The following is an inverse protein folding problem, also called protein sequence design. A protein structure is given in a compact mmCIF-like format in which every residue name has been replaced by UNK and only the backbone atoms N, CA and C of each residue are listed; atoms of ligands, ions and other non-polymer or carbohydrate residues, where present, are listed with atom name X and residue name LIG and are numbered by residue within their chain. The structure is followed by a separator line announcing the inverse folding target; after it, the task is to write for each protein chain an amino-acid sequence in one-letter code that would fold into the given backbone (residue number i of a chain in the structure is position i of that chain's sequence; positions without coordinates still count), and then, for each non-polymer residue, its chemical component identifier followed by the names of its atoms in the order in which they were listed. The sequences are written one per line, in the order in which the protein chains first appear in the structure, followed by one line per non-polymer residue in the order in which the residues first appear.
data_IF_710494681664
#
_entry.id   IF_710494681664
#
_cell.length_a   1.000
_cell.length_b   1.000
_cell.length_c   1.000
_cell.angle_alpha   90.00
_cell.angle_beta   90.00
_cell.angle_gamma   90.00
#
_symmetry.space_group_name_H-M   'P 1'
#
loop_
_entity.id
_entity.type
_entity.pdbx_description
1 polymer ?
#
# COMPACT_ATOMS: atom_id res chain seq x y z
N UNK A 1 6.01 8.20 23.82
CA UNK A 1 6.05 9.48 22.95
C UNK A 1 5.32 9.29 22.24
N UNK A 2 4.25 10.29 21.49
CA UNK A 2 3.52 9.63 20.61
C UNK A 2 3.39 10.29 18.92
N UNK A 3 3.71 9.28 17.81
CA UNK A 3 4.16 9.75 17.04
C UNK A 3 2.67 10.13 15.89
N UNK A 4 2.92 11.26 15.45
CA UNK A 4 1.82 11.48 14.45
C UNK A 4 2.30 11.07 13.20
N UNK A 5 2.03 10.00 12.58
CA UNK A 5 2.48 9.63 11.06
C UNK A 5 1.19 10.53 9.91
N UNK A 6 2.15 11.48 9.49
CA UNK A 6 1.39 11.91 7.94
C UNK A 6 2.35 10.70 7.10
N UNK A 7 1.81 9.54 6.75
CA UNK A 7 2.34 9.60 5.45
C UNK A 7 2.48 10.34 4.45
N UNK A 8 3.34 10.80 3.79
CA UNK A 8 3.51 11.64 2.52
C UNK A 8 4.44 10.37 1.93
N UNK A 9 3.99 9.32 1.09
CA UNK A 9 4.49 8.35 0.13
C UNK A 9 4.19 9.11 -1.21
N UNK A 10 4.95 10.04 -1.71
CA UNK A 10 5.13 10.07 -3.33
C UNK A 10 6.17 10.04 -3.90
N UNK A 11 7.02 9.06 -4.39
CA UNK A 11 8.00 8.94 -5.22
C UNK A 11 7.96 7.42 -5.22
N UNK A 12 7.33 6.93 -6.19
CA UNK A 12 8.17 5.68 -7.56
C UNK A 12 7.72 6.12 -8.87
N UNK A 13 8.84 6.49 -9.31
CA UNK A 13 8.71 5.77 -10.97
C UNK A 13 8.06 6.66 -12.26
N UNK A 14 8.70 7.88 -12.71
CA UNK A 14 8.78 8.19 -13.80
C UNK A 14 10.11 8.42 -14.79
N UNK A 15 11.18 7.29 -14.54
CA UNK A 15 12.31 7.49 -15.45
C UNK A 15 12.52 6.21 -16.17
N UNK A 16 12.22 5.13 -15.90
CA UNK A 16 12.39 3.62 -16.77
C UNK A 16 11.66 3.28 -18.12
N UNK A 17 10.79 4.17 -18.43
CA UNK A 17 10.40 4.05 -20.14
C UNK A 17 10.86 5.00 -20.74
N UNK A 18 12.32 5.72 -20.59
CA UNK A 18 12.83 6.53 -21.72
C UNK A 18 14.43 5.94 -22.03
N UNK A 19 14.00 4.42 -22.33
CA UNK A 19 15.21 3.68 -23.46
C UNK A 19 14.88 2.67 -24.25
N UNK A 20 13.84 2.81 -25.23
CA UNK A 20 13.75 2.29 -26.46
C UNK A 20 14.20 2.91 -27.22
N UNK A 21 15.05 2.53 -28.22
CA UNK A 21 15.10 2.99 -29.23
C UNK A 21 14.46 2.29 -30.61
N UNK A 22 13.32 2.92 -30.56
CA UNK A 22 12.92 2.43 -32.33
C UNK A 22 13.54 2.36 -33.90
N UNK A 23 14.04 1.77 -34.43
CA UNK A 23 14.72 1.95 -35.56
C UNK A 23 13.31 2.36 -36.59
N UNK A 24 13.62 3.22 -37.48
CA UNK A 24 12.57 3.52 -38.72
C UNK A 24 13.42 2.92 -39.90
N UNK A 25 12.17 1.89 -40.44
CA UNK A 25 11.96 1.68 -41.96
C UNK A 25 11.09 2.49 -42.93
N UNK A 26 11.80 2.10 -44.12
CA UNK A 26 11.73 3.17 -45.16
C UNK A 26 10.31 2.58 -46.23
N UNK A 27 9.52 3.71 -46.66
CA UNK A 27 8.65 3.61 -48.00
C UNK A 27 7.97 4.92 -48.33
N UNK A 28 7.83 5.69 -49.32
CA UNK A 28 8.54 5.77 -50.62
C UNK A 28 7.67 6.56 -51.22
N UNK A 29 8.31 7.97 -51.71
CA UNK A 29 7.82 8.62 -52.94
C UNK A 29 6.39 9.55 -53.43
N UNK A 30 6.75 10.29 -53.58
CA UNK A 30 6.42 11.72 -54.70
C UNK A 30 4.83 12.04 -54.91
N UNK A 31 5.05 13.37 -55.01
CA UNK A 31 3.72 13.89 -55.45
C UNK A 31 4.17 15.45 -55.05
N UNK A 32 4.14 16.45 -56.42
CA UNK A 32 4.89 18.09 -56.73
C UNK A 32 3.79 19.09 -56.30
N UNK A 33 4.66 20.08 -56.31
CA UNK A 33 4.21 21.72 -56.62
C UNK A 33 3.47 22.69 -55.79
N UNK A 34 4.25 23.42 -55.28
CA UNK A 34 4.08 25.11 -55.37
C UNK A 34 3.09 26.12 -55.85
N UNK A 35 3.49 27.36 -55.32
CA UNK A 35 2.67 27.99 -53.86
C UNK A 35 1.97 29.60 -54.26
N UNK A 36 1.62 30.58 -53.38
CA UNK A 36 1.61 31.60 -53.84
C UNK A 36 0.77 32.32 -52.25
N UNK A 37 2.02 33.22 -51.54
CA UNK A 37 1.78 34.42 -51.26
C UNK A 37 0.46 35.16 -50.43
N UNK A 38 0.29 35.68 -49.81
CA UNK A 38 1.12 36.47 -48.71
C UNK A 38 -0.14 37.36 -47.70
N UNK A 39 0.13 37.93 -46.64
CA UNK A 39 -1.10 38.73 -45.58
C UNK A 39 -1.73 37.71 -44.76
N UNK A 40 -1.55 38.74 -43.47
CA UNK A 40 -1.05 39.50 -42.52
C UNK A 40 -1.71 39.55 -41.33
N UNK A 41 -0.96 39.11 -40.26
CA UNK A 41 -1.28 40.21 -38.67
C UNK A 41 -2.82 39.62 -38.19
N UNK A 42 -2.25 38.57 -37.17
CA UNK A 42 -2.65 38.52 -36.07
C UNK A 42 -1.80 38.42 -34.79
N UNK A 43 -1.51 39.35 -34.12
CA UNK A 43 -0.36 39.61 -33.13
C UNK A 43 -1.98 38.49 -31.95
N UNK A 44 -0.80 38.18 -30.85
CA UNK A 44 -1.32 37.81 -29.62
C UNK A 44 -2.65 37.23 -29.14
N UNK A 45 -1.62 35.83 -28.71
CA UNK A 45 -2.01 35.24 -27.54
C UNK A 45 -0.61 34.01 -27.50
N UNK A 46 0.33 34.52 -26.35
CA UNK A 46 1.36 33.95 -25.97
C UNK A 46 0.98 34.19 -24.93
N UNK A 47 -0.40 32.93 -24.42
CA UNK A 47 -0.80 32.81 -22.97
C UNK A 47 -1.38 31.03 -23.14
N UNK A 48 -0.83 29.99 -23.39
CA UNK A 48 -1.10 28.66 -23.75
C UNK A 48 -0.49 27.89 -23.19
N UNK A 49 0.67 27.80 -22.68
CA UNK A 49 1.72 27.16 -21.56
C UNK A 49 1.21 26.57 -20.16
N UNK A 50 0.75 27.72 -19.30
CA UNK A 50 0.79 27.62 -18.15
C UNK A 50 -0.91 27.43 -17.99
N UNK A 51 -1.31 27.70 -18.70
CA UNK A 51 -3.15 26.98 -18.38
C UNK A 51 -2.90 25.36 -17.87
N UNK A 52 -2.57 24.80 -19.13
CA UNK A 52 -2.24 23.04 -18.71
C UNK A 52 -1.76 22.64 -17.73
N UNK A 53 -0.23 23.42 -17.26
CA UNK A 53 0.08 23.12 -16.37
C UNK A 53 -0.68 23.44 -14.93
N UNK A 54 -1.56 24.25 -14.88
CA UNK A 54 -2.38 24.97 -13.51
C UNK A 54 -3.28 24.04 -13.49
N UNK A 55 -4.03 23.12 -14.28
CA UNK A 55 -4.93 21.99 -14.22
C UNK A 55 -4.38 21.17 -14.21
N UNK A 56 -3.52 20.54 -14.48
CA UNK A 56 -2.17 19.25 -14.00
C UNK A 56 -2.26 19.29 -12.37
N UNK A 57 -1.70 20.46 -11.89
CA UNK A 57 -1.58 20.03 -10.56
C UNK A 57 -2.62 20.60 -9.86
N UNK A 58 -3.83 21.15 -10.15
CA UNK A 58 -4.87 21.50 -8.92
C UNK A 58 -5.78 19.57 -9.52
N UNK A 59 -5.79 18.99 -10.46
CA UNK A 59 -6.27 17.85 -10.39
C UNK A 59 -4.87 16.84 -9.40
N UNK A 60 -4.39 17.04 -9.46
CA UNK A 60 -2.90 15.92 -8.73
C UNK A 60 -3.28 16.46 -7.06
N UNK A 61 -3.19 18.03 -6.68
CA UNK A 61 -3.72 18.11 -5.11
C UNK A 61 -5.46 17.38 -5.15
N UNK A 62 -6.45 17.60 -5.84
CA UNK A 62 -7.74 17.16 -5.63
C UNK A 62 -7.45 15.75 -5.85
N UNK A 63 -6.63 15.09 -6.48
CA UNK A 63 -6.83 13.50 -6.54
C UNK A 63 -6.10 12.99 -5.07
N UNK A 64 -4.83 14.03 -4.53
CA UNK A 64 -4.03 13.49 -3.41
C UNK A 64 -5.06 13.94 -2.04
N UNK A 65 -5.96 14.53 -2.14
CA UNK A 65 -6.49 14.87 -1.04
C UNK A 65 -7.63 13.45 -1.11
N UNK A 66 -8.32 13.37 -2.22
CA UNK A 66 -9.13 12.17 -1.89
C UNK A 66 -8.67 11.01 -1.86
N UNK A 67 -7.33 10.84 -2.00
CA UNK A 67 -6.77 9.49 -1.89
C UNK A 67 -6.08 9.66 -0.40
N UNK A 68 -5.84 10.88 0.29
CA UNK A 68 -5.80 10.90 1.78
C UNK A 68 -6.87 10.54 2.77
N UNK A 69 -8.12 11.05 2.38
CA UNK A 69 -9.39 10.45 3.10
C UNK A 69 -9.51 9.17 2.88
N UNK A 70 -9.53 8.71 1.60
CA UNK A 70 -9.69 7.03 1.34
C UNK A 70 -9.15 6.39 2.43
N UNK A 71 -7.61 6.72 2.44
CA UNK A 71 -6.61 6.07 3.43
C UNK A 71 -7.08 6.10 4.70
N UNK A 72 -7.48 7.39 5.25
CA UNK A 72 -7.52 7.83 6.68
C UNK A 72 -9.08 6.77 6.78
N UNK A 73 -9.92 6.34 6.09
CA UNK A 73 -10.90 5.92 6.63
C UNK A 73 -10.93 4.55 6.65
N UNK A 74 -10.19 4.44 5.65
CA UNK A 74 -9.95 2.83 5.52
C UNK A 74 -9.11 2.19 6.71
N UNK A 75 -8.30 2.97 6.64
CA UNK A 75 -7.23 2.35 8.59
C UNK A 75 -7.79 2.58 9.71
N UNK A 76 -8.85 3.88 9.85
CA UNK A 76 -9.58 4.11 10.76
C UNK A 76 -10.47 3.00 11.43
N UNK A 77 -10.70 2.51 10.01
CA UNK A 77 -12.14 1.83 9.96
C UNK A 77 -11.19 -0.25 10.29
N UNK A 78 -10.28 -0.05 9.67
CA UNK A 78 -9.48 -1.90 10.06
C UNK A 78 -9.36 -1.56 11.49
N UNK A 79 -8.74 -0.35 11.68
CA UNK A 79 -8.56 -0.56 13.49
C UNK A 79 -9.38 -0.88 14.36
N UNK A 80 -11.00 -0.29 14.09
CA UNK A 80 -11.84 -0.59 14.74
C UNK A 80 -12.58 -1.87 14.69
N UNK A 81 -12.39 -2.34 13.35
CA UNK A 81 -12.98 -3.81 12.82
C UNK A 81 -11.78 -5.02 13.87
N UNK A 82 -10.57 -4.56 14.16
CA UNK A 82 -9.48 -5.25 14.82
C UNK A 82 -9.52 -4.92 16.36
N UNK A 83 -10.39 -4.28 16.92
CA UNK A 83 -10.14 -3.41 18.15
C UNK A 83 -9.79 -4.57 19.52
N UNK A 84 -9.97 -5.54 19.15
CA UNK A 84 -9.44 -7.05 20.06
C UNK A 84 -7.71 -6.55 19.64
N UNK A 85 -7.25 -6.76 18.54
CA UNK A 85 -6.30 -6.93 18.41
C UNK A 85 -4.94 -5.63 18.89
N UNK A 86 -5.41 -4.55 19.16
CA UNK A 86 -4.74 -3.63 19.60
C UNK A 86 -4.16 -3.65 20.10
N UNK A 87 -2.96 -3.29 19.95
CA UNK A 87 -1.91 -3.57 21.00
C UNK A 87 -1.38 -4.94 21.10
N UNK A 88 -1.58 -5.53 20.82
CA UNK A 88 -1.08 -6.96 20.64
C UNK A 88 -0.75 -7.53 18.87
N UNK A 89 -1.20 -7.45 17.90
CA UNK A 89 -0.75 -7.51 16.38
C UNK A 89 -0.84 -6.50 16.09
N UNK A 90 -1.98 -5.39 15.88
CA UNK A 90 -1.82 -4.18 15.12
C UNK A 90 -1.65 -2.89 16.83
N UNK A 91 -1.12 -1.52 16.30
CA UNK A 91 -1.06 -0.69 17.34
C UNK A 91 -2.49 -0.34 17.78
N UNK A 92 -2.38 0.68 18.76
CA UNK A 92 -3.42 0.81 19.72
C UNK A 92 -3.54 1.87 19.05
N UNK A 93 -4.87 2.37 18.60
CA UNK A 93 -5.26 3.66 18.38
C UNK A 93 -5.75 4.50 19.94
N UNK A 94 -5.22 5.66 20.15
CA UNK A 94 -5.54 6.76 21.42
C UNK A 94 -6.93 7.35 20.74
N UNK A 95 -6.43 8.71 19.39
CA UNK A 95 -7.56 9.50 18.85
C UNK A 95 -7.05 9.60 17.80
N UNK A 96 -8.36 10.26 16.67
CA UNK A 96 -8.49 10.01 15.91
C UNK A 96 -8.13 11.99 15.75
N UNK A 97 -7.07 12.33 14.97
CA UNK A 97 -7.04 14.02 15.17
C UNK A 97 -7.28 14.93 13.76
N UNK A 98 -7.39 16.31 13.60
CA UNK A 98 -7.56 17.47 12.78
C UNK A 98 -5.94 18.08 12.89
N UNK A 99 -5.28 18.44 12.07
CA UNK A 99 -3.96 18.83 11.96
C UNK A 99 -4.32 20.29 10.87
N UNK A 100 -4.26 20.94 11.46
CA UNK A 100 -4.69 22.30 10.54
C UNK A 100 -3.12 22.56 9.69
N UNK A 101 -3.27 23.12 8.43
CA UNK A 101 -1.58 23.32 7.40
C UNK A 101 -1.14 24.54 8.54
N UNK A 102 0.05 24.72 8.01
CA UNK A 102 1.17 25.36 8.86
C UNK A 102 0.47 26.67 8.49
N UNK A 103 0.07 27.31 6.99
CA UNK A 103 -0.31 28.73 6.90
C UNK A 103 -1.50 28.89 6.96
N UNK A 104 -2.75 28.20 8.24
CA UNK A 104 -4.03 29.15 8.27
C UNK A 104 -4.08 29.12 10.13
N UNK A 105 -4.35 30.21 10.63
CA UNK A 105 -5.15 30.22 11.38
C UNK A 105 -6.25 30.09 12.20
N UNK A 106 -6.75 29.29 12.91
CA UNK A 106 -8.02 28.67 13.13
C UNK A 106 -9.14 29.36 13.35
N UNK A 107 -8.55 30.81 13.13
CA UNK A 107 -10.00 31.53 13.46
C UNK A 107 -10.63 32.30 12.30
N UNK A 108 -9.88 31.51 10.67
CA UNK A 108 -10.66 31.57 9.69
C UNK A 108 -11.69 30.46 9.22
N UNK A 109 -12.77 31.05 8.70
CA UNK A 109 -13.98 30.19 8.28
C UNK A 109 -13.49 28.91 7.19
N UNK A 110 -12.55 29.64 5.90
CA UNK A 110 -11.56 28.24 5.33
C UNK A 110 -10.86 27.43 5.86
N UNK A 111 -10.15 27.75 7.38
CA UNK A 111 -9.58 26.72 7.69
C UNK A 111 -9.87 25.15 7.93
N UNK A 112 -10.97 24.74 7.99
CA UNK A 112 -11.99 23.48 7.86
C UNK A 112 -11.09 22.53 6.89
N UNK A 113 -11.55 23.79 5.22
CA UNK A 113 -10.79 23.02 3.90
C UNK A 113 -9.54 22.90 3.92
N UNK A 114 -8.74 23.02 4.86
CA UNK A 114 -6.85 22.72 5.84
C UNK A 114 -7.02 21.62 6.43
N UNK A 115 -7.78 21.41 7.08
CA UNK A 115 -8.05 20.44 8.21
C UNK A 115 -7.75 18.70 7.60
N UNK A 116 -6.49 18.77 7.80
CA UNK A 116 -6.09 16.96 7.41
C UNK A 116 -6.26 15.74 8.77
N UNK A 117 -6.96 15.00 8.47
CA UNK A 117 -7.35 14.00 9.40
C UNK A 117 -6.02 13.05 9.16
N UNK A 118 -5.87 12.64 10.52
CA UNK A 118 -4.47 11.92 11.32
C UNK A 118 -5.26 11.07 12.36
N UNK A 119 -4.15 9.91 12.70
CA UNK A 119 -4.63 9.30 14.15
C UNK A 119 -3.11 9.28 14.65
N UNK A 120 -3.68 9.55 16.05
CA UNK A 120 -2.65 9.25 17.34
C UNK A 120 -2.52 7.87 17.61
N UNK A 121 -1.86 6.99 17.48
CA UNK A 121 -1.30 5.24 17.45
C UNK A 121 -0.02 5.36 18.80
N UNK A 122 -0.17 3.85 19.30
CA UNK A 122 0.96 4.27 19.62
C UNK A 122 2.37 3.37 19.12
N UNK A 123 3.45 4.36 19.49
CA UNK A 123 4.73 4.10 19.22
C UNK A 123 5.42 2.47 19.12
N UNK A 124 5.75 1.89 18.41
CA UNK A 124 6.12 0.57 18.22
C UNK A 124 7.73 0.82 18.13
N UNK A 125 8.55 0.30 18.83
CA UNK A 125 9.91 0.44 18.64
C UNK A 125 10.36 -0.86 18.01
N UNK A 126 11.42 -0.79 17.13
CA UNK A 126 11.90 -1.89 16.86
C UNK A 126 12.22 -1.87 15.26
N UNK A 127 12.61 -3.15 14.48
CA UNK A 127 12.44 -2.65 13.31
C UNK A 127 12.30 -3.23 12.08
N UNK A 128 11.76 -2.98 11.27
CA UNK A 128 11.53 -4.01 10.04
C UNK A 128 11.53 -5.23 9.51
N UNK A 129 10.63 -5.97 8.92
CA UNK A 129 10.90 -7.48 9.18
C UNK A 129 12.02 -7.52 7.99
N UNK A 130 12.40 -6.57 7.03
CA UNK A 130 13.41 -6.93 6.14
C UNK A 130 15.00 -7.03 6.70
N UNK A 131 14.69 -6.02 7.33
CA UNK A 131 15.82 -6.35 8.14
C UNK A 131 16.14 -7.21 9.09
N UNK A 132 15.92 -8.33 9.37
CA UNK A 132 15.77 -9.63 10.54
C UNK A 132 17.04 -10.06 10.52
N UNK A 133 17.89 -10.40 9.38
CA UNK A 133 19.24 -10.62 9.35
C UNK A 133 20.18 -9.85 10.03
N UNK A 134 19.82 -8.81 10.07
CA UNK A 134 20.83 -7.99 10.55
C UNK A 134 20.68 -7.94 12.37
N UNK A 135 19.52 -7.89 12.62
CA UNK A 135 18.93 -8.17 13.78
C UNK A 135 18.62 -9.23 14.76
N UNK A 136 18.48 -10.20 14.42
CA UNK A 136 18.44 -11.34 14.77
C UNK A 136 19.35 -12.61 14.30
N UNK A 137 19.64 -14.10 15.37
CA UNK A 137 19.85 -14.98 14.63
C UNK A 137 18.87 -15.76 14.09
N UNK A 138 20.06 -16.38 12.98
CA UNK A 138 19.14 -17.26 11.34
C UNK A 138 18.58 -18.11 12.37
N UNK A 139 18.20 -18.76 13.51
CA UNK A 139 17.45 -19.84 14.05
C UNK A 139 16.38 -19.26 14.71
N UNK A 140 16.02 -17.64 14.27
CA UNK A 140 14.75 -17.05 14.60
C UNK A 140 13.98 -16.37 13.78
N UNK A 141 14.94 -16.88 12.47
CA UNK A 141 14.19 -15.76 11.46
C UNK A 141 12.75 -16.76 11.06
N UNK A 142 12.85 -18.34 10.81
CA UNK A 142 11.52 -18.97 10.47
C UNK A 142 10.12 -18.72 11.65
N UNK A 143 10.68 -18.74 12.88
CA UNK A 143 9.44 -18.11 14.00
C UNK A 143 9.00 -17.00 13.85
N UNK A 144 9.50 -16.29 13.97
CA UNK A 144 9.64 -14.80 13.39
C UNK A 144 8.49 -14.46 12.35
N UNK A 145 8.70 -14.90 11.03
CA UNK A 145 8.32 -14.80 9.66
C UNK A 145 6.80 -15.86 9.75
N UNK A 146 7.00 -16.37 10.63
CA UNK A 146 5.79 -17.56 10.68
C UNK A 146 4.30 -16.65 11.27
N UNK A 147 5.76 -16.00 12.75
CA UNK A 147 4.38 -15.73 13.03
C UNK A 147 3.99 -14.28 12.51
N UNK A 148 4.43 -13.42 11.49
CA UNK A 148 3.73 -12.69 10.76
C UNK A 148 2.70 -12.83 10.09
N UNK A 149 3.58 -14.84 8.98
CA UNK A 149 1.70 -15.17 8.38
C UNK A 149 1.01 -15.14 8.96
N UNK A 150 1.14 -15.90 10.66
CA UNK A 150 -0.05 -15.84 11.54
C UNK A 150 -1.06 -14.79 11.69
N UNK A 151 -0.22 -14.08 11.63
CA UNK A 151 -1.07 -12.20 11.68
C UNK A 151 -1.98 -11.99 10.96
N UNK A 152 -1.21 -11.75 9.75
CA UNK A 152 -1.86 -11.61 8.36
C UNK A 152 -3.20 -12.59 8.18
N UNK A 153 -3.04 -13.65 8.33
CA UNK A 153 -4.10 -14.51 8.77
C UNK A 153 -5.22 -14.54 9.88
N UNK A 154 -4.57 -14.07 10.96
CA UNK A 154 -5.89 -13.55 11.63
C UNK A 154 -6.45 -12.30 11.36
N UNK A 155 -5.88 -11.34 11.05
CA UNK A 155 -6.95 -10.20 10.62
C UNK A 155 -7.58 -10.52 9.19
N UNK A 156 -7.26 -11.28 8.63
CA UNK A 156 -7.76 -12.04 7.58
C UNK A 156 -9.39 -12.72 8.13
N UNK A 157 -9.03 -13.38 8.99
CA UNK A 157 -10.16 -13.77 9.86
C UNK A 157 -11.03 -13.09 10.50
N UNK A 158 -10.93 -11.65 10.53
CA UNK A 158 -11.61 -10.53 11.13
C UNK A 158 -12.43 -9.97 9.61
N UNK A 159 -12.12 -10.75 8.59
CA UNK A 159 -12.74 -10.23 7.80
C UNK A 159 -11.98 -8.58 6.65
N UNK A 160 -10.93 -8.79 6.62
CA UNK A 160 -9.99 -7.27 6.41
C UNK A 160 -8.81 -8.00 5.81
N UNK A 161 -9.08 -7.77 4.72
CA UNK A 161 -7.76 -7.81 3.22
C UNK A 161 -7.25 -6.64 3.49
N UNK A 162 -5.44 -6.87 3.49
CA UNK A 162 -4.90 -5.47 3.24
C UNK A 162 -4.52 -5.40 1.24
N UNK A 163 -4.74 -4.62 0.84
CA UNK A 163 -4.56 -4.72 -0.39
C UNK A 163 -2.65 -4.39 -0.85
N UNK A 164 -2.09 -3.74 0.13
CA UNK A 164 -0.45 -3.18 0.45
C UNK A 164 0.04 -3.79 1.62
N UNK A 165 -0.52 -5.73 1.50
CA UNK A 165 0.66 -6.28 2.26
C UNK A 165 1.99 -6.55 1.73
N UNK A 166 2.91 -6.27 2.57
CA UNK A 166 4.15 -6.16 2.33
C UNK A 166 5.35 -6.46 3.39
N UNK A 167 6.16 -6.85 3.43
CA UNK A 167 7.45 -7.21 4.40
C UNK A 167 7.33 -6.29 5.50
N UNK A 168 7.50 -4.66 4.79
CA UNK A 168 7.68 -3.59 5.38
C UNK A 168 6.26 -3.43 6.25
N UNK A 169 5.38 -3.51 6.46
CA UNK A 169 4.10 -3.39 7.05
C UNK A 169 4.64 -4.26 8.60
N UNK A 170 5.48 -4.72 8.75
CA UNK A 170 6.21 -5.58 9.86
C UNK A 170 7.00 -4.87 11.01
N UNK A 171 6.47 -4.34 11.72
CA UNK A 171 8.00 -4.09 12.99
C UNK A 171 8.23 -5.26 13.71
N UNK A 172 9.38 -5.85 13.84
CA UNK A 172 9.79 -6.70 15.00
C UNK A 172 10.18 -5.78 16.31
N UNK A 173 9.92 -6.18 17.19
CA UNK A 173 10.41 -5.87 18.67
C UNK A 173 10.59 -6.66 19.62
N UNK A 174 12.08 -6.91 20.19
CA UNK A 174 12.33 -7.58 21.19
C UNK A 174 11.40 -7.60 22.13
N UNK A 175 10.90 -8.79 22.85
CA UNK A 175 9.80 -9.35 23.88
C UNK A 175 10.29 -9.51 25.49
N UNK A 176 11.01 -7.93 25.66
CA UNK A 176 11.58 -8.15 26.87
C UNK A 176 10.46 -8.58 28.00
N UNK A 177 9.13 -8.92 27.76
CA UNK A 177 8.34 -9.05 28.69
C UNK A 177 8.20 -11.62 28.86
N UNK A 178 9.31 -11.47 27.67
CA UNK A 178 9.33 -13.20 28.28
C UNK A 178 10.21 -13.73 28.50
N UNK A 179 10.63 -13.04 29.90
CA UNK A 179 11.80 -13.19 30.47
C UNK A 179 12.24 -15.08 31.25
N UNK A 180 10.84 -16.07 30.55
CA UNK A 180 10.99 -17.00 31.29
C UNK A 180 10.59 -17.80 30.66
N UNK A 181 12.09 -19.18 30.13
CA UNK A 181 12.02 -20.43 28.92
C UNK A 181 11.30 -20.03 28.39
N UNK A 182 10.21 -18.88 27.09
CA UNK A 182 9.67 -18.95 26.13
C UNK A 182 10.93 -19.48 25.37
N UNK A 183 10.84 -20.19 23.95
CA UNK A 183 11.89 -19.70 22.81
C UNK A 183 11.64 -18.39 22.29
N UNK A 184 10.64 -18.02 22.33
CA UNK A 184 9.87 -16.85 21.23
C UNK A 184 10.08 -15.75 22.31
N UNK A 185 11.23 -14.67 21.60
CA UNK A 185 11.80 -13.63 22.01
C UNK A 185 11.59 -12.50 21.26
N UNK A 186 10.17 -12.54 20.68
CA UNK A 186 10.06 -11.06 19.45
C UNK A 186 8.57 -10.81 19.14
N UNK A 187 8.24 -9.90 19.79
CA UNK A 187 6.84 -9.54 19.28
C UNK A 187 6.75 -8.84 18.14
N UNK A 188 5.82 -9.14 17.02
CA UNK A 188 5.10 -8.82 15.87
C UNK A 188 4.20 -7.59 15.96
N UNK A 189 4.00 -6.58 15.37
CA UNK A 189 3.21 -5.32 15.19
C UNK A 189 3.12 -4.91 13.50
N UNK A 190 2.25 -5.45 12.95
CA UNK A 190 1.54 -5.11 11.26
C UNK A 190 0.92 -3.85 11.71
N UNK A 191 2.01 -2.84 10.45
CA UNK A 191 0.93 -1.39 10.55
C UNK A 191 0.33 -1.29 9.18
N UNK A 192 0.44 -0.33 8.55
CA UNK A 192 -0.02 0.26 7.25
C UNK A 192 -1.44 -0.36 7.06
N UNK A 193 -2.90 0.37 7.24
CA UNK A 193 -3.94 -0.57 6.80
C UNK A 193 -4.64 0.84 5.61
N UNK A 194 -4.00 1.75 5.38
CA UNK A 194 -4.57 2.49 4.34
C UNK A 194 -5.21 1.93 3.49
N UNK A 195 -4.91 0.85 2.66
CA UNK A 195 -5.46 0.34 1.53
C UNK A 195 -6.05 -0.93 2.10
N UNK A 196 -7.17 -1.06 2.95
CA UNK A 196 -8.06 -2.00 3.25
C UNK A 196 -9.22 -2.30 2.13
N UNK A 197 -9.84 -3.65 2.18
CA UNK A 197 -11.10 -4.39 1.88
C UNK A 197 -11.90 -5.10 3.30
N UNK A 198 -13.08 -4.72 3.09
CA UNK A 198 -13.54 -5.12 4.44
C UNK A 198 -14.71 -6.31 3.69
N UNK A 199 -14.82 -7.54 4.51
CA UNK A 199 -16.15 -8.78 4.07
C UNK A 199 -17.18 -7.87 3.68
N UNK A 200 -17.75 -7.26 4.87
CA UNK A 200 -19.07 -6.40 4.62
C UNK A 200 -19.14 -5.60 3.48
N UNK A 201 -18.02 -5.15 2.42
CA UNK A 201 -18.63 -4.78 1.58
C UNK A 201 -19.41 -5.81 0.31
N UNK A 202 -18.64 -7.20 0.03
CA UNK A 202 -18.56 -8.01 -0.69
C UNK A 202 -20.26 -8.52 -0.52
N UNK A 203 -20.19 -9.42 -1.67
CA UNK A 203 -21.19 -10.85 -1.39
C UNK A 203 -20.44 -11.53 -0.95
N UNK A 204 -21.52 -12.74 0.20
CA UNK A 204 -21.24 -13.52 0.82
C UNK A 204 -21.25 -14.83 -0.19
N UNK A 205 -19.70 -15.30 0.06
CA UNK A 205 -19.20 -16.27 -1.11
C UNK A 205 -17.72 -16.06 -1.60
N UNK A 206 -18.09 -16.15 -2.93
CA UNK A 206 -16.80 -16.09 -4.14
C UNK A 206 -16.03 -15.19 -4.40
N UNK A 207 -16.80 -13.92 -4.42
CA UNK A 207 -16.09 -12.59 -4.25
C UNK A 207 -15.43 -12.22 -3.31
N UNK A 208 -15.17 -12.79 -1.99
CA UNK A 208 -14.28 -12.35 -1.21
C UNK A 208 -12.93 -13.30 -1.45
N UNK A 209 -13.06 -14.85 -1.54
CA UNK A 209 -12.53 -15.68 -1.85
C UNK A 209 -11.31 -15.41 -3.07
N UNK A 210 -12.13 -14.84 -3.88
CA UNK A 210 -11.45 -14.04 -5.33
C UNK A 210 -10.12 -12.90 -4.86
N UNK A 211 -10.64 -12.34 -4.03
CA UNK A 211 -9.86 -10.95 -3.13
C UNK A 211 -8.64 -11.65 -2.34
N UNK A 212 -9.33 -12.69 -1.86
CA UNK A 212 -8.18 -13.48 -1.21
C UNK A 212 -7.20 -13.94 -1.78
N UNK A 213 -7.31 -14.43 -2.92
CA UNK A 213 -6.66 -15.30 -4.06
C UNK A 213 -5.59 -14.60 -4.71
N UNK A 214 -6.31 -12.95 -5.11
CA UNK A 214 -5.86 -11.84 -5.67
C UNK A 214 -4.62 -11.35 -4.85
N UNK A 215 -5.00 -10.98 -3.69
CA UNK A 215 -3.74 -10.22 -2.99
C UNK A 215 -2.52 -10.90 -2.48
N UNK A 216 -3.23 -12.81 -1.83
CA UNK A 216 -2.08 -13.33 -1.41
C UNK A 216 -1.26 -12.80 -0.84
N UNK A 217 -1.74 -12.29 0.62
CA UNK A 217 -0.97 -11.73 1.34
C UNK A 217 -0.34 -12.37 2.07
N UNK A 218 -0.88 -13.87 2.44
CA UNK A 218 0.32 -15.17 2.59
C UNK A 218 1.61 -15.18 2.04
N UNK A 219 1.38 -15.10 0.59
CA UNK A 219 2.65 -14.94 0.08
C UNK A 219 3.25 -13.50 -0.13
N UNK A 220 2.60 -12.73 0.05
CA UNK A 220 3.58 -11.08 0.21
C UNK A 220 4.44 -11.53 1.22
N UNK A 221 4.43 -11.77 2.27
CA UNK A 221 5.07 -12.10 3.54
C UNK A 221 5.74 -13.08 3.31
N UNK A 222 5.32 -14.30 2.91
CA UNK A 222 6.52 -15.94 3.21
C UNK A 222 7.36 -15.88 1.68
N UNK A 223 6.42 -15.64 0.70
CA UNK A 223 7.20 -15.75 -0.58
C UNK A 223 8.56 -14.85 -0.75
N UNK A 224 8.03 -13.52 -0.22
CA UNK A 224 8.85 -12.15 -0.45
C UNK A 224 10.21 -12.34 0.61
N UNK A 225 9.69 -12.97 2.07
CA UNK A 225 11.36 -13.21 3.11
C UNK A 225 12.03 -14.10 2.32
N UNK A 226 11.39 -15.45 1.74
CA UNK A 226 12.01 -16.59 1.37
C UNK A 226 13.51 -16.05 -0.10
N UNK A 227 12.33 -15.28 -0.91
CA UNK A 227 13.71 -14.77 -2.04
C UNK A 227 14.77 -13.76 -1.42
N UNK A 228 14.33 -13.01 -0.70
CA UNK A 228 15.29 -11.84 -0.16
C UNK A 228 16.52 -12.86 0.89
N UNK A 229 16.03 -13.62 1.38
CA UNK A 229 17.20 -14.22 2.45
C UNK A 229 17.72 -15.29 1.58
N UNK A 230 17.24 -15.60 0.93
CA UNK A 230 17.78 -16.46 -0.59
C UNK A 230 18.80 -15.75 -1.05
N UNK A 231 18.51 -14.48 -1.49
CA UNK A 231 19.18 -13.26 -2.37
C UNK A 231 20.68 -12.69 -1.46
N UNK A 232 20.49 -12.23 -0.20
CA UNK A 232 21.03 -11.76 0.48
C UNK A 232 21.91 -12.42 1.41
N UNK A 233 21.22 -13.62 2.02
CA UNK A 233 22.25 -14.33 3.07
C UNK A 233 22.03 -15.91 2.49
N UNK A 234 21.71 -16.06 1.11
CA UNK A 234 22.14 -17.65 0.77
C UNK A 234 21.19 -18.75 1.43
N UNK A 235 20.03 -17.96 1.72
CA UNK A 235 19.07 -18.95 2.10
C UNK A 235 18.68 -18.81 3.44
N UNK A 236 18.08 -19.90 4.44
CA UNK A 236 17.61 -19.88 5.86
C UNK A 236 16.32 -19.61 6.47
N UNK A 237 15.41 -19.66 5.07
CA UNK A 237 13.81 -19.82 5.33
C UNK A 237 13.54 -20.00 3.61
N UNK A 238 12.63 -20.97 4.18
CA UNK A 238 11.74 -21.63 3.21
C UNK A 238 10.26 -21.48 3.42
N UNK A 239 9.04 -20.78 2.45
CA UNK A 239 8.07 -20.36 2.82
C UNK A 239 7.20 -21.55 2.15
N UNK A 240 6.49 -22.43 2.87
CA UNK A 240 5.54 -23.63 2.02
C UNK A 240 3.89 -22.81 2.65
N UNK A 241 3.34 -22.94 1.09
CA UNK A 241 1.60 -22.22 2.03
C UNK A 241 1.19 -22.79 2.33
N UNK A 242 -0.05 -22.47 2.89
CA UNK A 242 -1.26 -23.29 3.94
C UNK A 242 -1.48 -24.16 2.27
N UNK A 243 -2.65 -25.14 3.25
CA UNK A 243 -3.39 -25.82 1.96
C UNK A 243 -4.91 -24.90 1.92
N UNK A 244 -5.09 -24.14 2.81
CA UNK A 244 -6.17 -23.62 2.08
C UNK A 244 -5.74 -22.42 0.98
N UNK A 245 -4.58 -21.53 1.11
CA UNK A 245 -4.31 -20.98 -0.02
C UNK A 245 -3.33 -21.10 -1.57
N UNK A 246 -3.06 -22.36 -1.37
CA UNK A 246 -2.92 -23.12 -1.88
C UNK A 246 -4.23 -24.08 -2.89
N UNK A 247 -5.02 -23.84 -2.22
CA UNK A 247 -6.45 -24.40 -3.19
C UNK A 247 -7.15 -23.06 -3.49
N UNK A 248 -6.95 -21.55 -2.93
CA UNK A 248 -7.14 -20.67 -3.09
C UNK A 248 -6.40 -20.13 -4.82
N UNK A 249 -5.26 -20.35 -4.77
CA UNK A 249 -4.49 -20.15 -6.10
C UNK A 249 -4.70 -21.08 -6.87
N UNK A 250 -5.18 -22.23 -6.76
CA UNK A 250 -5.93 -23.54 -7.89
C UNK A 250 -7.04 -23.00 -8.42
N UNK A 251 -8.16 -22.72 -7.38
CA UNK A 251 -9.22 -22.09 -7.88
C UNK A 251 -9.50 -21.02 -8.63
N UNK A 252 -8.77 -20.11 -8.30
CA UNK A 252 -8.44 -18.74 -9.09
C UNK A 252 -7.53 -18.39 -10.14
N UNK A 253 -6.58 -19.07 -9.80
CA UNK A 253 -5.40 -18.57 -10.58
C UNK A 253 -4.85 -19.17 -11.53
N UNK A 254 -5.15 -19.98 -11.20
CA UNK A 254 -5.07 -21.58 -12.94
C UNK A 254 -6.21 -21.36 -13.76
N UNK A 255 -6.14 -20.39 -14.26
CA UNK A 255 -6.62 -20.24 -15.39
C UNK A 255 -7.97 -20.93 -16.12
N UNK A 256 -9.11 -20.87 -15.64
CA UNK A 256 -10.51 -21.19 -16.44
C UNK A 256 -11.44 -20.18 -15.33
N UNK A 257 -11.20 -18.96 -14.76
CA UNK A 257 -12.52 -18.29 -14.51
C UNK A 257 -12.31 -17.30 -14.89
N UNK A 258 -13.91 -16.71 -14.54
CA UNK A 258 -14.29 -15.59 -15.63
C UNK A 258 -13.40 -14.03 -15.07
N UNK A 259 -12.81 -13.52 -15.84
CA UNK A 259 -11.99 -12.47 -15.51
C UNK A 259 -13.05 -11.05 -14.34
N UNK A 260 -14.19 -11.32 -14.50
CA UNK A 260 -15.10 -10.01 -13.80
C UNK A 260 -14.77 -9.84 -12.06
N UNK A 261 -13.95 -8.45 -11.89
CA UNK A 261 -13.70 -7.75 -10.70
C UNK A 261 -14.65 -8.17 -10.02
N UNK A 262 -15.47 -8.25 -8.56
CA UNK A 262 -16.58 -8.54 -7.85
C UNK A 262 -16.40 -6.87 -7.83
N UNK A 263 -17.35 -6.60 -7.58
CA UNK A 263 -17.75 -5.01 -7.19
C UNK A 263 -18.21 -4.86 -6.10
N UNK A 264 -17.81 -3.98 -5.10
CA UNK A 264 -18.54 -3.65 -3.99
C UNK A 264 -19.64 -3.49 -3.81
N UNK A 265 -20.59 -3.86 -2.68
CA UNK A 265 -22.13 -4.00 -2.60
C UNK A 265 -22.04 -1.79 -2.61
N UNK A 266 -23.41 -1.37 -3.32
CA UNK A 266 -23.74 -0.17 -3.20
C UNK A 266 -23.87 -0.23 -1.39
N UNK A 267 -23.42 1.08 -0.71
CA UNK A 267 -23.88 1.06 0.59
C UNK A 267 -25.10 1.83 0.94
#
# INVERSE_FOLDING_TARGET
MALCIVKYLYQINRNDEASGKNSTKTHGTTGEQQPSNLDAAVEDAGESENEEEEWDYLGDELDLCFFKQFRYESETEAYETMKDLQGIHVPRIFARTKILGLTYTQDQPISRYFEHPGILMEYIEGFPLPEIAEHAPRKEWKPIIDKAIEIVNNIMSHGILNDDTNVRCFIVQPDLANTLDSEYKFKLTMIDFGHTRFRRQYHPGEDWRWWQAQDDEEGAIGVVMSMQLEREQGGGYTYERTTYREALQRDYMRGEWPKERPIPRDG
#
